data_IF_616910504106
#
_entry.id   IF_616910504106
#
_cell.length_a   1.000
_cell.length_b   1.000
_cell.length_c   1.000
_cell.angle_alpha   90.00
_cell.angle_beta   90.00
_cell.angle_gamma   90.00
#
_symmetry.space_group_name_H-M   'P 1'
#
loop_
_entity.id
_entity.type
_entity.pdbx_description
1 polymer ?
#
# COMPACT_ATOMS: atom_id res chain seq x y z
N UNK A 1 25.84 -2.98 18.92
CA UNK A 1 25.35 -3.25 17.38
C UNK A 1 26.96 -3.91 17.14
N UNK A 2 27.10 -4.71 16.56
CA UNK A 2 28.36 -4.38 16.03
C UNK A 2 28.14 -3.68 14.49
N UNK A 3 29.47 -3.60 14.00
CA UNK A 3 29.77 -2.62 12.73
C UNK A 3 29.05 -3.34 11.33
N UNK A 4 28.73 -4.88 11.59
CA UNK A 4 28.44 -5.49 10.29
C UNK A 4 26.68 -5.47 10.31
N UNK A 5 26.53 -5.98 12.03
CA UNK A 5 25.24 -5.16 12.01
C UNK A 5 24.28 -4.00 11.58
N UNK A 6 25.19 -3.19 11.55
CA UNK A 6 25.03 -1.28 11.27
C UNK A 6 24.98 -1.44 9.88
N UNK A 7 25.85 -1.82 9.44
CA UNK A 7 25.77 -2.28 7.99
C UNK A 7 25.08 -2.01 7.13
N UNK A 8 24.17 -3.47 7.95
CA UNK A 8 23.92 -4.45 7.27
C UNK A 8 22.39 -3.79 7.11
N UNK A 9 21.81 -3.32 8.72
CA UNK A 9 20.82 -2.42 9.03
C UNK A 9 20.87 -0.78 7.87
N UNK A 10 21.46 -0.56 7.50
CA UNK A 10 21.68 0.62 6.97
C UNK A 10 21.93 0.29 4.86
N UNK A 11 22.18 -1.06 4.79
CA UNK A 11 22.29 -1.53 3.67
C UNK A 11 20.21 -1.79 3.01
N UNK A 12 19.74 -2.58 4.01
CA UNK A 12 18.51 -2.61 4.15
C UNK A 12 17.53 -1.36 4.03
N UNK A 13 17.78 -0.31 4.58
CA UNK A 13 17.47 1.11 4.48
C UNK A 13 17.24 1.57 2.93
N UNK A 14 18.58 1.21 2.69
CA UNK A 14 18.72 1.85 1.09
C UNK A 14 18.08 0.81 0.06
N UNK A 15 18.99 -0.39 0.06
CA UNK A 15 17.60 -1.51 -0.47
C UNK A 15 16.04 -0.54 -0.90
N UNK A 16 15.42 -0.55 0.71
CA UNK A 16 13.97 -0.51 0.50
C UNK A 16 13.94 1.08 -0.09
N UNK A 17 14.59 1.87 0.11
CA UNK A 17 14.66 2.96 -0.60
C UNK A 17 14.81 2.73 -1.90
N UNK A 18 15.66 2.11 -2.73
CA UNK A 18 15.79 1.77 -4.05
C UNK A 18 14.73 1.18 -4.54
N UNK A 19 14.19 0.00 -3.86
CA UNK A 19 12.68 -0.48 -4.16
C UNK A 19 11.74 0.11 -4.45
N UNK A 20 11.59 1.14 -3.66
CA UNK A 20 10.34 2.34 -3.98
C UNK A 20 10.68 2.84 -4.74
N UNK A 21 11.90 3.77 -5.22
CA UNK A 21 12.46 4.57 -6.15
C UNK A 21 12.57 3.77 -7.97
N UNK A 22 12.57 2.40 -8.11
CA UNK A 22 12.70 1.91 -9.11
C UNK A 22 10.87 2.18 -9.60
N UNK A 23 9.81 1.66 -8.77
CA UNK A 23 9.37 1.86 -9.15
C UNK A 23 8.56 3.55 -9.69
N UNK A 24 9.28 4.06 -8.90
CA UNK A 24 8.69 5.57 -8.93
C UNK A 24 9.55 5.89 -10.58
N UNK A 25 10.81 5.48 -10.37
CA UNK A 25 11.60 6.06 -11.57
C UNK A 25 11.18 5.58 -13.00
N UNK A 26 10.26 4.34 -12.83
CA UNK A 26 9.86 3.70 -14.21
C UNK A 26 8.75 4.22 -14.46
N UNK A 27 7.99 4.86 -13.66
CA UNK A 27 6.60 5.85 -14.18
C UNK A 27 7.09 7.26 -14.42
N UNK A 28 8.05 7.47 -14.08
CA UNK A 28 9.05 8.79 -14.89
C UNK A 28 9.40 8.89 -16.06
N UNK A 29 9.71 7.29 -16.95
CA UNK A 29 10.90 7.32 -17.95
C UNK A 29 10.63 7.76 -18.62
N UNK A 30 9.07 8.13 -19.09
CA UNK A 30 9.03 9.38 -20.20
C UNK A 30 9.22 10.39 -20.26
N UNK A 31 9.64 11.00 -19.04
CA UNK A 31 9.71 12.35 -18.60
C UNK A 31 11.65 13.08 -18.98
N UNK A 32 11.25 14.12 -19.24
CA UNK A 32 12.91 14.27 -20.15
C UNK A 32 13.91 14.36 -18.34
N UNK A 33 14.98 14.14 -18.71
CA UNK A 33 16.19 14.42 -17.82
C UNK A 33 16.01 16.05 -17.49
N UNK A 34 15.88 15.73 -15.68
CA UNK A 34 15.48 17.68 -15.20
C UNK A 34 14.18 17.74 -14.77
N UNK A 35 12.79 17.10 -15.36
CA UNK A 35 11.52 17.14 -15.08
C UNK A 35 10.94 15.66 -14.13
N UNK A 36 11.75 14.83 -13.98
CA UNK A 36 12.27 13.71 -13.17
C UNK A 36 11.80 13.63 -11.53
N UNK A 37 10.55 14.12 -11.06
CA UNK A 37 10.43 14.74 -9.69
C UNK A 37 10.76 14.27 -8.33
N UNK A 38 10.69 12.64 -8.63
CA UNK A 38 11.55 11.71 -7.68
C UNK A 38 12.04 10.31 -7.86
N UNK A 39 13.24 10.08 -8.89
CA UNK A 39 13.76 9.19 -9.30
C UNK A 39 14.36 7.78 -8.52
N UNK A 40 15.20 6.88 -8.65
CA UNK A 40 16.00 5.98 -8.14
C UNK A 40 16.76 6.50 -6.83
N UNK A 41 17.59 7.47 -7.42
CA UNK A 41 18.49 8.05 -6.05
C UNK A 41 17.67 8.66 -5.36
N UNK A 42 17.00 9.38 -5.44
CA UNK A 42 15.89 10.09 -4.35
C UNK A 42 15.40 9.40 -3.68
N UNK A 43 14.52 8.05 -3.69
CA UNK A 43 13.59 7.39 -2.82
C UNK A 43 14.98 6.46 -2.16
N UNK A 44 16.33 6.13 -2.73
CA UNK A 44 17.42 5.78 -2.44
C UNK A 44 17.89 6.11 -1.26
N UNK A 45 18.51 7.98 -1.30
CA UNK A 45 18.64 8.23 -0.32
C UNK A 45 17.84 8.92 0.96
N UNK A 46 16.13 8.89 0.67
CA UNK A 46 15.42 9.48 1.54
C UNK A 46 15.68 7.94 2.94
N UNK A 47 15.34 6.77 2.11
CA UNK A 47 15.94 5.65 2.78
C UNK A 47 16.71 5.56 3.73
N UNK A 48 18.20 5.97 3.12
CA UNK A 48 18.96 6.01 3.76
C UNK A 48 19.23 6.77 5.31
N UNK A 49 18.50 8.04 4.46
CA UNK A 49 18.73 9.05 5.41
C UNK A 49 17.56 8.72 6.46
N UNK A 50 16.44 7.90 6.61
CA UNK A 50 15.98 7.32 7.46
C UNK A 50 17.00 6.73 8.20
N UNK A 51 17.30 6.12 7.57
CA UNK A 51 17.76 4.92 8.25
C UNK A 51 19.21 5.67 9.55
N UNK A 52 19.60 6.24 8.71
CA UNK A 52 20.89 7.01 9.55
C UNK A 52 20.03 8.03 10.82
N UNK A 53 19.13 8.60 10.80
CA UNK A 53 18.22 9.26 11.63
C UNK A 53 17.69 8.39 12.83
N UNK A 54 17.23 6.64 12.31
CA UNK A 54 16.88 5.71 13.12
C UNK A 54 18.05 5.82 14.00
N UNK A 55 19.48 5.59 13.39
CA UNK A 55 20.32 5.44 14.39
C UNK A 55 20.74 6.50 15.91
N UNK A 56 20.57 6.98 15.26
CA UNK A 56 20.70 8.93 15.68
C UNK A 56 20.36 8.48 16.55
N UNK A 57 18.47 8.46 16.62
CA UNK A 57 17.59 8.92 17.57
C UNK A 57 17.75 7.61 18.99
N UNK A 58 18.92 6.74 18.70
CA UNK A 58 19.23 5.70 19.87
C UNK A 58 20.13 6.88 21.17
N UNK A 59 20.35 8.08 20.51
CA UNK A 59 21.15 8.99 21.54
C UNK A 59 20.45 10.08 21.29
N UNK A 60 19.98 10.53 20.47
CA UNK A 60 18.98 11.96 20.71
C UNK A 60 17.95 11.97 21.41
N UNK A 61 17.36 10.59 21.20
CA UNK A 61 15.83 10.18 21.61
C UNK A 61 14.89 10.34 20.58
N UNK A 62 13.61 10.15 20.41
CA UNK A 62 12.32 10.14 19.75
C UNK A 62 12.08 11.45 19.65
N UNK A 63 12.30 12.59 20.29
CA UNK A 63 11.87 13.95 20.11
C UNK A 63 12.72 14.24 18.87
N UNK A 64 13.65 14.01 19.02
CA UNK A 64 14.85 14.00 17.41
C UNK A 64 14.19 13.77 16.27
N UNK A 65 14.29 12.39 16.26
CA UNK A 65 13.48 11.97 15.16
C UNK A 65 12.00 12.34 14.37
N UNK A 66 11.23 12.85 15.71
CA UNK A 66 10.11 13.57 15.57
C UNK A 66 10.47 14.93 14.44
N UNK A 67 10.80 15.75 14.96
CA UNK A 67 11.64 16.92 14.53
C UNK A 67 12.46 16.87 13.15
N UNK A 68 12.92 15.62 12.95
CA UNK A 68 13.43 15.77 11.29
C UNK A 68 12.48 15.28 10.63
N UNK A 69 11.36 14.30 11.07
CA UNK A 69 10.49 13.72 10.40
C UNK A 69 9.46 15.25 9.65
N UNK A 70 9.79 15.85 10.57
CA UNK A 70 8.28 16.97 10.23
C UNK A 70 9.51 18.15 9.10
N UNK A 71 10.26 18.25 9.64
CA UNK A 71 11.29 18.97 9.23
C UNK A 71 11.12 18.32 7.37
N UNK A 72 11.34 17.01 7.26
CA UNK A 72 11.38 16.41 6.23
C UNK A 72 9.80 16.26 5.38
N UNK A 73 8.96 16.59 6.28
CA UNK A 73 7.31 16.25 5.50
C UNK A 73 6.96 17.72 5.21
N UNK A 74 7.82 19.05 5.82
CA UNK A 74 7.29 20.34 5.10
C UNK A 74 8.24 20.32 4.13
N UNK A 75 9.62 19.87 3.90
CA UNK A 75 10.35 20.25 2.84
C UNK A 75 10.15 19.41 1.90
N UNK A 76 9.57 17.81 1.77
CA UNK A 76 8.99 17.15 1.16
C UNK A 76 7.68 18.25 0.18
N UNK A 77 6.62 18.29 1.21
CA UNK A 77 5.72 18.96 0.44
C UNK A 77 5.79 20.03 -0.28
N UNK A 78 6.26 21.25 0.14
CA UNK A 78 6.92 22.25 -0.52
C UNK A 78 7.56 21.99 -1.89
N UNK A 79 8.55 21.12 -1.65
CA UNK A 79 8.90 21.03 -3.17
C UNK A 79 7.63 20.37 -4.11
N UNK A 80 7.02 19.19 -3.73
CA UNK A 80 5.85 19.10 -4.56
C UNK A 80 4.98 19.76 -4.90
N UNK A 81 4.90 20.84 -4.15
CA UNK A 81 4.06 21.77 -4.12
C UNK A 81 4.10 22.86 -5.26
N UNK A 82 5.14 22.97 -5.16
CA UNK A 82 6.11 23.74 -6.49
C UNK A 82 6.05 23.33 -7.67
N UNK A 83 6.00 21.80 -7.48
CA UNK A 83 6.12 20.92 -8.85
C UNK A 83 4.90 20.51 -9.57
N UNK A 84 3.91 20.48 -9.00
CA UNK A 84 2.46 20.02 -9.02
C UNK A 84 1.92 21.79 -9.75
N UNK A 85 2.36 22.79 -9.36
CA UNK A 85 2.40 23.91 -10.12
C UNK A 85 2.49 24.33 -11.46
N UNK A 86 3.41 23.14 -11.90
CA UNK A 86 4.30 23.58 -13.04
C UNK A 86 4.03 22.44 -13.91
N UNK A 87 3.37 21.00 -13.41
CA UNK A 87 2.93 19.84 -13.65
C UNK A 87 1.58 19.64 -14.44
N UNK A 88 0.47 20.27 -13.32
CA UNK A 88 -0.91 20.07 -13.22
C UNK A 88 -0.93 19.18 -12.54
N UNK A 89 -0.51 18.05 -12.44
CA UNK A 89 -0.57 16.92 -11.48
C UNK A 89 -0.38 16.73 -9.81
N UNK A 90 -1.72 16.47 -9.70
CA UNK A 90 -2.03 16.25 -8.22
C UNK A 90 -2.00 14.34 -7.64
N UNK A 91 -0.54 14.28 -6.90
CA UNK A 91 0.41 13.04 -6.65
C UNK A 91 0.10 12.61 -5.19
N UNK A 92 -0.71 13.15 -4.35
CA UNK A 92 -0.41 12.53 -3.03
C UNK A 92 0.57 11.15 -2.42
N UNK A 93 0.28 10.07 -3.79
CA UNK A 93 1.10 8.95 -3.21
C UNK A 93 2.87 8.87 -3.51
N UNK A 94 2.94 10.22 -4.44
CA UNK A 94 4.47 10.42 -3.87
C UNK A 94 4.71 10.60 -2.90
N UNK A 95 4.24 11.57 -2.45
CA UNK A 95 4.44 12.02 -0.91
C UNK A 95 4.31 11.03 0.22
N UNK A 96 3.26 10.26 0.14
CA UNK A 96 3.28 9.35 0.71
C UNK A 96 4.39 8.18 0.90
N UNK A 97 4.78 7.84 -0.51
CA UNK A 97 5.96 7.24 -0.95
C UNK A 97 7.37 7.60 -0.08
N UNK A 98 7.43 8.91 -0.21
CA UNK A 98 8.85 9.78 0.26
C UNK A 98 8.74 9.25 2.00
N UNK A 99 7.33 9.75 2.40
CA UNK A 99 7.04 9.42 3.92
C UNK A 99 7.34 7.71 4.12
N UNK A 100 7.22 7.10 3.68
CA UNK A 100 7.30 5.68 3.62
C UNK A 100 8.53 4.84 3.60
N UNK A 101 9.17 5.36 2.79
CA UNK A 101 10.76 5.65 2.31
C UNK A 101 11.58 5.55 3.98
N UNK A 102 11.00 7.00 4.14
CA UNK A 102 12.09 7.59 4.82
C UNK A 102 11.62 6.46 6.49
N UNK A 103 10.63 6.51 6.69
CA UNK A 103 9.75 5.96 7.71
C UNK A 103 10.75 3.89 8.10
N UNK A 104 10.20 3.83 6.88
CA UNK A 104 10.81 1.82 7.01
C UNK A 104 12.32 2.57 7.25
N UNK A 105 13.12 3.28 6.25
CA UNK A 105 14.65 3.38 6.72
C UNK A 105 14.70 3.32 7.94
N UNK A 106 14.28 4.41 8.92
CA UNK A 106 14.41 4.67 10.62
C UNK A 106 13.70 2.56 10.77
N UNK A 107 12.94 2.70 10.41
CA UNK A 107 12.19 0.85 11.60
C UNK A 107 13.39 0.21 10.94
N UNK A 108 14.09 0.01 9.49
CA UNK A 108 14.90 -1.16 9.50
C UNK A 108 16.11 -0.71 10.43
N UNK A 109 16.48 0.56 10.75
CA UNK A 109 17.67 0.42 11.90
C UNK A 109 17.62 0.44 13.42
N UNK A 110 16.35 0.59 13.90
CA UNK A 110 16.03 0.40 15.11
C UNK A 110 14.85 -0.81 15.32
N UNK A 111 14.35 -1.38 14.73
CA UNK A 111 13.60 -2.32 14.69
C UNK A 111 13.76 -3.36 13.69
N UNK A 112 12.95 -4.84 13.49
CA UNK A 112 13.07 -5.97 12.75
C UNK A 112 13.31 -5.66 11.77
N UNK A 113 14.49 -6.02 10.89
CA UNK A 113 14.75 -6.20 9.64
C UNK A 113 13.80 -6.69 8.66
N UNK A 114 12.95 -7.98 9.33
CA UNK A 114 12.14 -9.06 8.38
C UNK A 114 10.97 -8.24 8.28
N UNK A 115 10.52 -7.52 9.26
CA UNK A 115 9.81 -6.99 9.00
C UNK A 115 9.50 -5.44 8.36
N UNK A 116 10.64 -4.81 8.54
CA UNK A 116 11.09 -3.73 7.30
C UNK A 116 11.11 -4.31 6.02
N UNK A 117 11.98 -5.13 6.13
CA UNK A 117 11.76 -5.80 4.58
C UNK A 117 10.39 -6.05 4.03
N UNK A 118 9.44 -6.73 4.73
CA UNK A 118 8.36 -7.20 4.01
C UNK A 118 7.38 -6.26 4.14
N UNK A 119 7.67 -4.87 4.95
CA UNK A 119 6.48 -3.92 4.63
C UNK A 119 6.87 -3.36 3.26
N UNK A 120 8.75 -3.39 3.37
CA UNK A 120 8.60 -2.46 1.76
C UNK A 120 8.40 -2.70 0.64
N UNK A 121 8.54 -4.28 0.58
CA UNK A 121 7.78 -5.30 -0.27
C UNK A 121 6.80 -5.09 -0.88
N UNK A 122 5.79 -4.74 0.54
CA UNK A 122 3.97 -5.15 0.63
C UNK A 122 3.71 -3.33 0.09
N UNK A 123 4.51 -2.47 0.35
CA UNK A 123 4.60 -1.12 -0.21
C UNK A 123 4.83 -0.44 -1.47
N UNK A 124 5.61 -1.28 -2.27
CA UNK A 124 6.37 -1.25 -3.95
C UNK A 124 5.20 -2.33 -4.49
N UNK A 125 4.27 -3.25 -4.02
CA UNK A 125 3.42 -3.76 -4.64
C UNK A 125 2.42 -2.89 -4.78
N UNK A 126 2.24 -2.60 -3.58
CA UNK A 126 0.93 -1.53 -3.66
C UNK A 126 0.57 -0.38 -4.53
N UNK A 127 2.16 -0.09 -4.44
CA UNK A 127 2.43 1.31 -5.75
C UNK A 127 2.52 0.73 -7.22
N UNK A 128 2.84 -0.08 -7.32
CA UNK A 128 3.23 -1.13 -8.46
C UNK A 128 1.29 -1.36 -8.74
N UNK A 129 0.95 -1.80 -7.94
CA UNK A 129 -0.59 -2.10 -8.33
C UNK A 129 -1.53 -1.08 -8.90
N UNK A 130 -1.38 0.66 -8.84
CA UNK A 130 -2.24 1.73 -9.15
C UNK A 130 -2.95 1.66 -10.57
N UNK A 131 -1.85 1.39 -11.43
CA UNK A 131 -2.37 1.51 -12.65
C UNK A 131 -2.94 -0.07 -13.19
N UNK A 132 -3.08 -0.98 -12.64
CA UNK A 132 -4.07 -1.75 -12.72
C UNK A 132 -5.48 -1.76 -11.97
N UNK A 133 -5.33 -1.09 -10.43
CA UNK A 133 -6.19 -0.88 -9.52
C UNK A 133 -7.00 -0.05 -10.89
N UNK A 134 -6.62 0.96 -11.83
CA UNK A 134 -7.13 2.03 -12.28
C UNK A 134 -7.87 1.82 -13.34
N UNK A 135 -7.35 1.00 -14.27
CA UNK A 135 -7.68 0.00 -15.09
C UNK A 135 -9.04 -0.71 -15.20
N UNK A 136 -8.80 -1.46 -13.53
CA UNK A 136 -10.18 -1.99 -13.49
C UNK A 136 -11.52 -1.20 -12.91
N UNK A 137 -11.53 -0.23 -12.27
CA UNK A 137 -12.23 0.81 -12.14
C UNK A 137 -12.58 1.43 -13.48
N UNK A 138 -11.98 1.76 -14.36
CA UNK A 138 -12.55 1.96 -15.58
C UNK A 138 -13.64 0.97 -16.31
N UNK A 139 -13.19 0.20 -16.02
CA UNK A 139 -13.93 -1.48 -16.89
C UNK A 139 -15.42 -1.71 -16.30
N UNK A 140 -15.34 -1.92 -15.02
CA UNK A 140 -16.43 -1.99 -13.85
C UNK A 140 -17.19 -0.63 -13.68
N UNK A 141 -18.63 -1.16 -13.98
CA UNK A 141 -19.76 -0.54 -13.36
C UNK A 141 -20.16 -0.17 -12.15
N UNK A 142 -20.87 0.81 -11.89
CA UNK A 142 -21.41 0.75 -10.69
C UNK A 142 -22.40 0.09 -10.38
N UNK A 143 -22.69 -0.46 -10.92
CA UNK A 143 -23.63 -2.01 -10.64
C UNK A 143 -23.07 -2.88 -10.67
N UNK A 144 -22.24 -2.81 -11.43
CA UNK A 144 -21.03 -4.35 -10.98
C UNK A 144 -20.04 -4.19 -9.52
N UNK A 145 -20.12 -3.10 -9.28
CA UNK A 145 -19.28 -2.79 -8.15
C UNK A 145 -20.57 -3.50 -6.96
N UNK A 146 -21.66 -2.31 -7.08
CA UNK A 146 -22.94 -2.81 -5.77
C UNK A 146 -22.84 -4.27 -6.08
N UNK A 147 -23.23 -4.42 -7.17
CA UNK A 147 -23.46 -6.66 -6.89
C UNK A 147 -22.12 -7.28 -6.48
N UNK A 148 -20.95 -6.97 -6.71
CA UNK A 148 -20.30 -7.69 -6.25
C UNK A 148 -20.01 -7.22 -4.69
N UNK A 149 -20.27 -5.84 -4.05
CA UNK A 149 -20.21 -5.97 -2.50
C UNK A 149 -21.47 -6.37 -1.62
N UNK A 150 -22.44 -6.57 -2.60
CA UNK A 150 -23.20 -6.91 -1.94
C UNK A 150 -23.36 -8.93 -1.58
N UNK A 151 -22.66 -9.73 -3.07
CA UNK A 151 -22.45 -10.82 -2.56
C UNK A 151 -20.99 -11.11 -1.35
N UNK A 152 -20.10 -10.07 -1.71
CA UNK A 152 -18.79 -10.23 -0.62
C UNK A 152 -20.17 -9.71 0.88
N UNK A 153 -20.80 -8.83 1.09
CA UNK A 153 -21.30 -8.71 2.35
C UNK A 153 -22.10 -10.08 2.88
N UNK A 154 -22.71 -10.72 1.47
CA UNK A 154 -23.62 -11.92 2.14
C UNK A 154 -23.13 -13.04 2.13
N UNK A 155 -21.26 -13.08 1.64
CA UNK A 155 -20.72 -14.42 2.24
C UNK A 155 -19.85 -14.11 3.15
N UNK A 156 -18.99 -13.14 3.38
CA UNK A 156 -18.17 -12.54 4.53
C UNK A 156 -18.84 -12.08 5.67
N UNK A 157 -20.15 -11.62 5.68
CA UNK A 157 -20.87 -10.62 6.96
C UNK A 157 -22.18 -11.53 7.06
N UNK A 158 -23.08 -11.59 6.08
CA UNK A 158 -24.05 -12.38 7.23
C UNK A 158 -23.79 -13.95 7.24
N UNK A 159 -23.34 -14.67 6.19
CA UNK A 159 -23.30 -16.31 5.88
C UNK A 159 -22.88 -16.81 7.77
N UNK A 160 -21.70 -16.11 7.76
CA UNK A 160 -21.04 -16.29 9.46
C UNK A 160 -21.93 -16.00 10.77
N UNK A 161 -22.32 -14.98 10.66
CA UNK A 161 -23.54 -14.63 11.87
C UNK A 161 -25.21 -15.92 11.75
N UNK A 162 -25.33 -16.27 10.15
CA UNK A 162 -26.44 -17.49 10.32
C UNK A 162 -26.59 -18.68 11.09
N UNK A 163 -27.01 -18.87 11.97
CA UNK A 163 -27.40 -20.20 12.82
C UNK A 163 -27.28 -21.65 11.50
N UNK A 164 -26.25 -22.57 11.67
CA UNK A 164 -26.50 -23.91 10.85
C UNK A 164 -26.56 -24.58 11.75
N UNK A 165 -28.23 -24.57 11.98
CA UNK A 165 -29.28 -25.52 12.33
C UNK A 165 -30.89 -25.72 11.68
N UNK A 166 -31.14 -27.09 11.96
CA UNK A 166 -32.62 -27.05 11.10
C UNK A 166 -33.22 -26.17 11.70
N UNK A 167 -35.07 -25.26 11.09
CA UNK A 167 -36.07 -25.13 12.10
C UNK A 167 -37.17 -25.67 11.27
N UNK A 168 -38.20 -25.82 12.16
CA UNK A 168 -39.71 -26.44 11.62
C UNK A 168 -39.46 -27.83 11.96
N UNK A 169 -41.04 -28.77 11.79
CA UNK A 169 -41.08 -29.61 11.44
C UNK A 169 -40.12 -30.49 11.11
N UNK A 170 -39.27 -31.59 11.43
CA UNK A 170 -38.18 -32.44 10.88
C UNK A 170 -37.11 -31.81 10.40
N UNK A 171 -36.77 -30.80 10.52
CA UNK A 171 -35.40 -29.87 10.64
C UNK A 171 -34.98 -29.28 9.26
N UNK A 172 -36.59 -29.49 8.61
CA UNK A 172 -36.35 -29.05 6.90
C UNK A 172 -35.69 -27.96 6.56
N UNK A 173 -35.32 -26.92 7.41
CA UNK A 173 -35.34 -25.55 7.14
C UNK A 173 -34.12 -25.09 7.90
N UNK A 174 -32.72 -25.36 6.83
CA UNK A 174 -31.34 -24.86 7.36
C UNK A 174 -30.83 -23.72 6.65
N UNK A 175 -31.49 -22.26 7.86
CA UNK A 175 -30.56 -21.10 7.20
C UNK A 175 -29.54 -20.60 6.56
N UNK A 176 -28.87 -21.80 7.41
CA UNK A 176 -27.06 -21.51 6.61
C UNK A 176 -26.96 -21.99 5.41
N UNK A 177 -27.83 -23.46 5.03
CA UNK A 177 -28.21 -24.14 3.91
C UNK A 177 -28.65 -23.37 2.93
N UNK A 178 -30.30 -22.66 3.24
CA UNK A 178 -30.41 -21.84 2.05
C UNK A 178 -29.85 -20.82 2.07
N UNK A 179 -29.33 -20.14 2.79
CA UNK A 179 -28.18 -18.68 2.21
C UNK A 179 -27.15 -18.76 1.34
N UNK A 180 -26.24 -20.19 1.81
CA UNK A 180 -25.32 -20.60 0.60
C UNK A 180 -26.27 -20.77 -0.50
N UNK A 181 -27.39 -21.44 -0.89
CA UNK A 181 -27.67 -21.68 -2.25
C UNK A 181 -28.05 -20.59 -2.55
N UNK A 182 -28.48 -19.72 -2.09
CA UNK A 182 -28.81 -17.99 -2.77
C UNK A 182 -27.21 -17.31 -2.90
N UNK A 183 -26.43 -17.29 -2.45
CA UNK A 183 -24.88 -16.59 -2.66
C UNK A 183 -24.52 -17.40 -3.67
N UNK A 184 -25.09 -19.24 -4.27
CA UNK A 184 -23.99 -19.50 -5.25
C UNK A 184 -24.81 -19.14 -6.51
N UNK A 185 -26.32 -19.30 -6.55
CA UNK A 185 -26.92 -19.29 -7.46
C UNK A 185 -26.92 -17.13 -8.22
N UNK A 186 -26.95 -16.61 -7.00
CA UNK A 186 -26.35 -15.21 -7.56
C UNK A 186 -25.38 -14.94 -7.85
N UNK A 187 -23.89 -15.24 -7.48
CA UNK A 187 -22.75 -15.86 -7.64
C UNK A 187 -22.45 -16.41 -9.04
N UNK A 188 -23.40 -17.25 -9.46
CA UNK A 188 -23.21 -18.09 -10.92
C UNK A 188 -24.40 -17.06 -11.80
N UNK A 189 -25.39 -16.39 -11.47
CA UNK A 189 -25.67 -15.50 -12.06
C UNK A 189 -24.86 -13.41 -12.71
N UNK A 190 -24.17 -13.51 -11.38
CA UNK A 190 -23.37 -12.55 -11.41
C UNK A 190 -21.93 -12.80 -12.67
N UNK A 191 -21.17 -13.92 -12.16
CA UNK A 191 -20.10 -14.62 -13.12
C UNK A 191 -20.80 -14.92 -14.54
N UNK A 192 -22.10 -15.11 -14.93
CA UNK A 192 -22.84 -15.43 -16.16
C UNK A 192 -22.99 -14.37 -16.89
N UNK A 193 -23.31 -12.92 -16.49
CA UNK A 193 -23.36 -11.34 -16.54
C UNK A 193 -22.03 -11.01 -16.99
N UNK A 194 -20.74 -10.95 -16.18
CA UNK A 194 -19.89 -11.18 -16.36
C UNK A 194 -19.21 -11.35 -17.87
N UNK A 195 -19.07 -12.45 -17.86
CA UNK A 195 -18.72 -13.33 -19.06
C UNK A 195 -19.34 -13.59 -20.15
N UNK A 196 -20.57 -12.78 -20.61
CA UNK A 196 -21.11 -12.51 -21.98
C UNK A 196 -20.76 -10.82 -22.30
N UNK A 197 -20.27 -9.83 -21.45
CA UNK A 197 -19.86 -8.41 -21.69
C UNK A 197 -18.61 -8.97 -21.81
#
# INVERSE_FOLDING_TARGET
MDEYETLTRLGLALAIGLLIGVERGWREREEAEGERAAGLRTFALIGLFGGLWGLLSKELGAQALGLVFLAFAVAATVFRWRETEREGTFGMTTLIAAFLAFSLGVYAAVGDMTVAAAAGVAAVVLLAAKEWLHAWLKVITYAELRATLILLAMSFIALPILPDRGYGPYDAINPHGLWLMTIAIAGVSFIGYVAVK
#
